data_IF_140247065861
#
_entry.id   IF_140247065861
#
_cell.length_a   1.000
_cell.length_b   1.000
_cell.length_c   1.000
_cell.angle_alpha   90.00
_cell.angle_beta   90.00
_cell.angle_gamma   90.00
#
_symmetry.space_group_name_H-M   'P 1'
#
loop_
_entity.id
_entity.type
_entity.pdbx_description
1 polymer ?
#
# COMPACT_ATOMS: atom_id res chain seq x y z
N UNK A 1 2.30 22.47 -3.11
CA UNK A 1 2.59 22.82 -4.49
C UNK A 1 3.03 24.25 -4.30
N UNK A 2 2.84 25.47 -3.24
CA UNK A 2 2.68 27.02 -3.29
C UNK A 2 4.41 27.25 -2.79
N UNK A 3 4.86 25.89 -2.00
CA UNK A 3 5.92 26.24 -0.77
C UNK A 3 6.84 25.56 -1.57
N UNK A 4 6.73 24.83 -2.81
CA UNK A 4 7.46 23.87 -3.46
C UNK A 4 8.21 24.61 -4.76
N UNK A 5 7.89 25.73 -5.11
CA UNK A 5 8.34 26.11 -6.68
C UNK A 5 7.92 25.43 -7.96
N UNK A 6 6.68 24.62 -7.31
CA UNK A 6 6.34 23.12 -8.04
C UNK A 6 5.86 23.88 -9.57
N UNK A 7 5.21 25.10 -9.35
CA UNK A 7 4.70 25.35 -10.86
C UNK A 7 6.08 26.12 -11.96
N UNK A 8 6.71 26.75 -11.08
CA UNK A 8 7.80 27.27 -11.54
C UNK A 8 8.84 26.39 -12.32
N UNK A 9 8.98 24.91 -11.77
CA UNK A 9 10.16 24.10 -11.88
C UNK A 9 9.46 23.03 -12.91
N UNK A 10 8.20 22.68 -12.82
CA UNK A 10 7.44 22.00 -13.65
C UNK A 10 7.10 22.33 -15.40
N UNK A 11 8.13 21.19 -15.97
CA UNK A 11 8.43 21.47 -17.38
C UNK A 11 7.38 19.85 -17.88
N UNK A 12 6.47 20.12 -18.80
CA UNK A 12 6.00 19.22 -19.63
C UNK A 12 7.27 18.32 -20.56
N UNK A 13 8.10 17.40 -20.63
CA UNK A 13 8.90 16.83 -20.51
C UNK A 13 8.36 15.54 -21.09
N UNK A 14 9.11 14.54 -22.20
CA UNK A 14 9.00 13.18 -22.17
C UNK A 14 8.87 12.15 -21.11
N UNK A 15 9.48 12.61 -20.03
CA UNK A 15 9.80 12.37 -18.98
C UNK A 15 8.34 12.41 -18.17
N UNK A 16 7.85 13.38 -17.75
CA UNK A 16 7.33 13.94 -16.84
C UNK A 16 5.90 14.10 -17.20
N UNK A 17 5.46 13.49 -18.37
CA UNK A 17 4.13 12.97 -18.84
C UNK A 17 3.59 11.73 -18.72
N UNK A 18 4.66 10.76 -19.29
CA UNK A 18 4.29 9.37 -18.36
C UNK A 18 4.09 9.60 -16.99
N UNK A 19 5.20 9.72 -15.75
CA UNK A 19 4.94 9.44 -15.04
C UNK A 19 3.75 10.52 -13.91
N UNK A 20 3.11 11.69 -14.54
CA UNK A 20 1.96 12.05 -14.44
C UNK A 20 0.59 10.92 -14.34
N UNK A 21 0.89 10.31 -15.23
CA UNK A 21 0.26 9.55 -15.79
C UNK A 21 0.04 8.29 -14.81
N UNK A 22 1.24 7.46 -14.05
CA UNK A 22 1.30 6.37 -13.39
C UNK A 22 0.89 6.95 -11.97
N UNK A 23 0.95 8.10 -11.43
CA UNK A 23 0.82 8.85 -10.42
C UNK A 23 -0.97 9.18 -10.36
N UNK A 24 -1.70 9.46 -11.53
CA UNK A 24 -3.06 9.31 -11.69
C UNK A 24 -3.32 7.76 -11.19
N UNK A 25 -3.31 7.03 -11.95
CA UNK A 25 -3.65 5.79 -12.16
C UNK A 25 -3.68 5.40 -10.06
N UNK A 26 -2.52 5.49 -9.92
CA UNK A 26 -2.11 5.15 -8.63
C UNK A 26 -3.10 5.98 -7.42
N UNK A 27 -2.93 7.23 -7.85
CA UNK A 27 -4.07 8.18 -6.75
C UNK A 27 -5.61 7.55 -6.94
N UNK A 28 -5.96 6.91 -8.20
CA UNK A 28 -7.62 6.66 -8.38
C UNK A 28 -7.81 5.44 -8.20
N UNK A 29 -6.39 4.41 -8.11
CA UNK A 29 -7.21 2.84 -7.60
C UNK A 29 -6.76 2.87 -6.37
N UNK A 30 -5.11 3.40 -6.82
CA UNK A 30 -4.74 2.50 -5.18
C UNK A 30 -4.79 3.08 -4.09
N UNK A 31 -4.94 4.43 -3.95
CA UNK A 31 -5.81 6.00 -2.68
C UNK A 31 -7.42 5.61 -2.82
N UNK A 32 -7.75 6.10 -3.45
CA UNK A 32 -8.88 6.81 -3.29
C UNK A 32 -9.78 5.66 -3.42
N UNK A 33 -10.13 4.73 -4.32
CA UNK A 33 -10.58 3.97 -4.18
C UNK A 33 -10.52 2.83 -3.60
N UNK A 34 -9.30 2.61 -3.18
CA UNK A 34 -9.45 1.51 -1.91
C UNK A 34 -9.86 2.28 -0.88
N UNK A 35 -9.81 3.14 -0.02
CA UNK A 35 -9.90 4.10 0.68
C UNK A 35 -11.45 3.94 0.42
N UNK A 36 -12.39 4.34 -0.98
CA UNK A 36 -14.00 4.20 -0.95
C UNK A 36 -14.69 2.74 -0.59
N UNK A 37 -13.64 1.76 -1.07
CA UNK A 37 -13.94 0.49 -0.81
C UNK A 37 -13.63 0.72 0.96
N UNK A 38 -13.05 0.54 1.59
CA UNK A 38 -12.67 -0.02 2.60
C UNK A 38 -13.49 0.71 3.97
N UNK A 39 -13.86 2.17 3.26
CA UNK A 39 -14.93 2.75 4.27
C UNK A 39 -16.53 2.04 4.06
N UNK A 40 -16.75 1.55 2.70
CA UNK A 40 -17.54 1.02 2.36
C UNK A 40 -17.95 -0.39 3.26
N UNK A 41 -16.72 -0.93 3.47
CA UNK A 41 -16.37 -2.50 4.39
C UNK A 41 -16.77 -2.16 5.29
N UNK A 42 -16.00 -1.41 6.17
CA UNK A 42 -16.85 -0.89 7.47
C UNK A 42 -18.16 -0.25 7.61
N UNK A 43 -18.88 0.33 6.93
CA UNK A 43 -20.15 0.21 7.24
C UNK A 43 -20.53 -0.74 6.79
N UNK A 44 -20.34 -1.88 6.13
CA UNK A 44 -21.60 -3.29 6.07
C UNK A 44 -20.89 -4.60 6.69
N UNK A 45 -19.90 -4.21 6.89
CA UNK A 45 -18.92 -5.38 8.05
C UNK A 45 -18.94 -5.12 9.10
N UNK A 46 -18.82 -6.73 10.48
CA UNK A 46 -18.50 -5.62 11.36
C UNK A 46 -17.17 -5.50 11.38
N UNK A 47 -16.66 -4.75 12.44
CA UNK A 47 -15.27 -4.43 12.85
C UNK A 47 -14.24 -5.16 12.66
N UNK A 48 -14.71 -6.44 12.98
CA UNK A 48 -13.82 -7.86 12.93
C UNK A 48 -13.08 -7.91 11.33
N UNK A 49 -13.96 -7.60 10.32
CA UNK A 49 -13.89 -7.95 8.97
C UNK A 49 -12.95 -7.03 8.27
N UNK A 50 -12.91 -5.72 8.72
CA UNK A 50 -12.42 -4.55 8.51
C UNK A 50 -10.95 -4.34 9.16
N UNK A 51 -10.53 -5.74 10.35
CA UNK A 51 -9.42 -5.32 10.63
C UNK A 51 -8.50 -6.98 10.11
N UNK A 52 -9.74 -7.66 9.33
CA UNK A 52 -8.52 -8.85 8.67
C UNK A 52 -8.11 -8.06 7.53
N UNK A 53 -8.02 -7.03 6.82
CA UNK A 53 -8.03 -6.45 5.93
C UNK A 53 -6.19 -5.86 5.90
N UNK A 54 -6.35 -5.27 7.49
CA UNK A 54 -4.81 -5.04 8.30
C UNK A 54 -3.65 -6.34 8.40
N UNK A 55 -4.44 -7.66 8.45
CA UNK A 55 -3.51 -8.65 8.66
C UNK A 55 -3.06 -9.55 7.24
N UNK A 56 -3.81 -9.10 6.11
CA UNK A 56 -3.59 -9.24 4.74
C UNK A 56 -2.34 -8.37 4.14
N UNK A 57 -2.20 -7.00 4.73
CA UNK A 57 -1.25 -6.37 3.96
C UNK A 57 0.33 -7.03 4.12
N UNK A 58 1.17 -7.73 4.89
CA UNK A 58 2.25 -8.02 5.38
C UNK A 58 2.54 -9.79 4.46
N UNK A 59 1.32 -10.58 4.11
CA UNK A 59 0.94 -11.58 3.36
C UNK A 59 1.03 -11.12 2.12
N UNK A 60 0.17 -9.72 1.75
CA UNK A 60 0.39 -9.72 0.58
C UNK A 60 1.71 -8.89 -0.26
N UNK A 61 1.94 -8.08 0.44
CA UNK A 61 3.67 -7.52 0.05
C UNK A 61 4.64 -8.14 0.30
N UNK A 62 4.80 -9.63 0.96
CA UNK A 62 5.38 -10.78 0.71
C UNK A 62 5.44 -11.79 -0.69
N UNK A 63 3.81 -11.69 -0.99
CA UNK A 63 3.68 -12.15 -2.15
C UNK A 63 3.97 -11.14 -3.42
N UNK A 64 3.64 -10.59 -3.42
CA UNK A 64 4.66 -9.53 -4.44
C UNK A 64 6.18 -8.77 -4.52
N UNK A 65 6.46 -8.89 -3.64
CA UNK A 65 7.96 -8.92 -3.53
C UNK A 65 8.55 -10.54 -4.12
N UNK A 66 7.90 -11.79 -3.51
CA UNK A 66 8.35 -12.61 -4.50
C UNK A 66 8.27 -12.69 -6.06
N UNK A 67 6.98 -12.55 -6.35
CA UNK A 67 6.60 -11.97 -7.56
C UNK A 67 7.25 -11.28 -8.80
N UNK A 68 7.96 -10.16 -7.88
CA UNK A 68 8.80 -9.07 -8.50
C UNK A 68 10.24 -9.64 -8.96
N UNK A 69 10.95 -10.75 -7.85
CA UNK A 69 11.81 -11.46 -7.95
C UNK A 69 12.68 -11.05 -7.25
N UNK A 70 12.51 -10.39 -6.12
CA UNK A 70 12.91 -9.48 -5.45
C UNK A 70 13.95 -10.59 -4.50
N UNK A 71 15.18 -10.68 -4.16
CA UNK A 71 15.93 -11.32 -3.42
C UNK A 71 15.82 -10.93 -1.80
N UNK A 72 14.51 -11.27 -1.56
CA UNK A 72 14.16 -11.10 0.11
C UNK A 72 15.76 -11.60 0.89
N UNK A 73 16.66 -10.72 1.30
CA UNK A 73 17.47 -11.25 2.69
C UNK A 73 16.77 -11.91 3.43
N UNK A 74 17.74 -12.89 4.32
CA UNK A 74 17.61 -13.88 5.15
C UNK A 74 16.99 -12.74 6.78
N UNK A 75 17.42 -11.10 6.99
CA UNK A 75 17.04 -10.46 8.00
C UNK A 75 15.34 -9.99 7.23
N UNK A 76 14.94 -9.76 5.99
CA UNK A 76 13.78 -9.50 5.41
C UNK A 76 12.45 -10.32 6.01
N UNK A 77 13.24 -11.67 5.76
CA UNK A 77 12.18 -12.85 5.94
C UNK A 77 11.91 -12.79 7.56
N UNK A 78 13.28 -12.59 8.35
CA UNK A 78 13.09 -12.88 9.96
C UNK A 78 12.17 -11.66 10.26
N UNK A 79 12.56 -10.25 9.98
CA UNK A 79 11.58 -9.28 10.32
C UNK A 79 10.38 -9.60 9.92
N UNK A 80 9.75 -9.87 8.07
CA UNK A 80 8.53 -10.76 8.14
C UNK A 80 7.55 -11.49 9.03
N UNK A 81 8.56 -12.35 9.76
CA UNK A 81 8.29 -13.26 10.77
C UNK A 81 7.41 -13.04 11.48
N UNK A 82 8.22 -11.78 12.39
CA UNK A 82 7.75 -11.13 13.81
C UNK A 82 7.08 -10.31 13.35
N UNK A 83 6.83 -9.75 12.53
CA UNK A 83 5.15 -8.93 11.77
C UNK A 83 4.18 -9.73 11.97
N UNK A 84 4.59 -11.02 11.22
CA UNK A 84 3.27 -12.15 11.31
C UNK A 84 3.13 -12.37 12.89
N UNK A 85 4.02 -12.25 13.59
CA UNK A 85 3.71 -13.38 14.99
C UNK A 85 3.30 -11.52 15.69
N UNK A 86 3.44 -10.40 15.82
CA UNK A 86 2.72 -9.37 16.24
C UNK A 86 1.52 -8.94 16.28
N UNK A 87 1.44 -9.29 14.31
CA UNK A 87 -0.58 -9.14 14.25
C UNK A 87 -0.79 -10.69 14.44
N UNK A 88 -0.59 -11.91 14.78
CA UNK A 88 -1.04 -12.84 15.56
C UNK A 88 -1.57 -12.24 17.26
N UNK A 89 -0.44 -12.22 17.61
CA UNK A 89 -0.88 -12.10 19.41
C UNK A 89 -1.90 -10.84 19.40
N UNK A 90 -1.84 -9.96 18.74
CA UNK A 90 -2.97 -8.62 19.13
C UNK A 90 -4.05 -8.69 18.39
N UNK A 91 -4.43 -10.07 17.70
CA UNK A 91 -5.55 -10.89 16.99
C UNK A 91 -6.13 -11.24 18.13
N UNK A 92 -5.14 -12.11 19.11
CA UNK A 92 -5.82 -13.63 19.72
C UNK A 92 -6.15 -12.95 20.97
N UNK A 93 -7.90 -12.61 21.44
CA UNK A 93 -8.13 -12.55 22.28
C UNK A 93 -7.89 -13.71 23.53
#
# INVERSE_FOLDING_TARGET
LWYSDFTSTFEFSKTTAPSLIYLTILAILGSAFATFVFNRLVQISSPVFSSSVTYLIPIVAVFWGLLDGENLISIQFFAGIIILIGVYLTNRK
#
